data_IF_499449275912
#
_entry.id   IF_499449275912
#
_cell.length_a   1.000
_cell.length_b   1.000
_cell.length_c   1.000
_cell.angle_alpha   90.00
_cell.angle_beta   90.00
_cell.angle_gamma   90.00
#
_symmetry.space_group_name_H-M   'P 1'
#
loop_
_entity.id
_entity.type
_entity.pdbx_description
1 polymer ?
#
# COMPACT_ATOMS: atom_id res chain seq x y z
N UNK A 1 4.98 0.30 1.70
CA UNK A 1 4.79 1.40 2.67
C UNK A 1 5.12 2.59 2.66
N UNK A 2 3.90 3.02 3.46
CA UNK A 2 4.47 4.63 3.13
C UNK A 2 5.66 5.19 3.94
N UNK A 3 6.44 5.55 3.05
CA UNK A 3 7.82 6.17 3.71
C UNK A 3 7.60 7.63 3.49
N UNK A 4 7.65 8.96 3.84
CA UNK A 4 7.59 10.30 3.12
C UNK A 4 8.07 10.74 2.05
N UNK A 5 9.78 9.97 1.65
CA UNK A 5 10.69 10.15 0.68
C UNK A 5 9.40 9.59 -0.78
N UNK A 6 9.21 8.98 -0.64
CA UNK A 6 8.02 7.92 -1.25
C UNK A 6 7.04 8.68 -2.10
N UNK A 7 6.39 9.52 -1.13
CA UNK A 7 5.39 10.50 -1.52
C UNK A 7 5.78 12.13 -1.65
N UNK A 8 6.57 12.31 -1.52
CA UNK A 8 7.26 13.82 -1.22
C UNK A 8 6.84 14.44 -2.57
N UNK A 9 7.11 13.96 -3.94
CA UNK A 9 6.67 14.34 -5.12
C UNK A 9 5.10 13.94 -5.75
N UNK A 10 4.71 13.27 -4.91
CA UNK A 10 2.88 12.97 -5.21
C UNK A 10 2.26 13.69 -5.86
N UNK A 11 1.98 13.68 -7.15
CA UNK A 11 0.85 15.04 -7.29
C UNK A 11 -0.37 14.47 -7.19
N UNK A 12 -0.92 15.95 -6.81
CA UNK A 12 -2.56 15.40 -6.14
C UNK A 12 -3.58 16.21 -6.96
N UNK A 13 -4.35 15.83 -7.95
CA UNK A 13 -5.07 16.50 -8.81
C UNK A 13 -6.57 16.70 -7.96
N UNK A 14 -6.77 17.08 -7.24
CA UNK A 14 -7.77 17.02 -6.51
C UNK A 14 -9.43 17.14 -7.46
N UNK A 15 -9.46 17.95 -8.46
CA UNK A 15 -10.60 18.41 -9.43
C UNK A 15 -10.76 16.88 -10.28
N UNK A 16 -9.51 16.20 -10.79
CA UNK A 16 -9.74 15.23 -11.26
C UNK A 16 -10.28 13.81 -10.19
N UNK A 17 -9.47 13.61 -9.35
CA UNK A 17 -10.02 12.98 -8.55
C UNK A 17 -11.67 13.00 -7.85
N UNK A 18 -12.28 14.35 -7.86
CA UNK A 18 -13.51 13.92 -7.39
C UNK A 18 -14.48 14.37 -8.65
N UNK A 19 -14.08 14.22 -10.25
CA UNK A 19 -14.89 14.10 -11.65
C UNK A 19 -14.63 12.41 -11.18
N UNK A 20 -13.54 11.82 -11.23
CA UNK A 20 -13.58 10.80 -11.19
C UNK A 20 -14.63 9.63 -10.43
N UNK A 21 -14.82 9.92 -9.03
CA UNK A 21 -15.31 9.70 -7.68
C UNK A 21 -16.73 9.89 -8.22
N UNK A 22 -17.20 11.32 -8.72
CA UNK A 22 -18.81 11.27 -9.43
C UNK A 22 -18.90 10.22 -10.67
N UNK A 23 -18.30 9.84 -11.54
CA UNK A 23 -17.98 8.82 -12.42
C UNK A 23 -18.77 7.58 -11.68
N UNK A 24 -17.42 7.25 -10.88
CA UNK A 24 -17.83 6.21 -10.27
C UNK A 24 -19.07 5.83 -9.60
N UNK A 25 -19.79 6.82 -8.12
CA UNK A 25 -20.72 7.15 -8.22
C UNK A 25 -22.02 6.66 -9.07
N UNK A 26 -21.71 7.69 -10.06
CA UNK A 26 -23.04 7.93 -11.23
C UNK A 26 -22.80 6.27 -11.84
N UNK A 27 -21.71 5.29 -11.41
CA UNK A 27 -21.48 4.44 -12.67
C UNK A 27 -20.90 3.48 -13.65
N UNK A 28 -20.68 4.76 -14.13
CA UNK A 28 -19.18 4.32 -15.25
C UNK A 28 -18.09 3.76 -15.54
N UNK A 29 -17.64 3.20 -14.20
CA UNK A 29 -16.87 1.92 -13.69
C UNK A 29 -17.68 0.96 -14.23
N UNK A 30 -18.63 0.65 -14.11
CA UNK A 30 -19.45 -0.69 -14.29
C UNK A 30 -18.81 -1.34 -16.10
N UNK A 31 -18.89 0.08 -16.97
CA UNK A 31 -18.81 -0.27 -18.62
C UNK A 31 -17.30 -0.75 -18.80
N UNK A 32 -16.30 -0.69 -17.53
CA UNK A 32 -15.25 -1.24 -17.73
C UNK A 32 -14.75 -2.41 -16.52
N UNK A 33 -14.56 -3.47 -16.92
CA UNK A 33 -14.45 -4.41 -16.73
C UNK A 33 -13.16 -4.90 -15.36
N UNK A 34 -12.56 -4.31 -16.60
CA UNK A 34 -11.15 -4.61 -16.17
C UNK A 34 -10.48 -3.89 -14.83
N UNK A 35 -11.59 -2.60 -14.39
CA UNK A 35 -10.51 -1.80 -13.14
C UNK A 35 -11.01 -2.73 -11.69
N UNK A 36 -11.55 -3.08 -12.03
CA UNK A 36 -11.94 -3.98 -10.69
C UNK A 36 -11.31 -5.96 -11.03
N UNK A 37 -11.26 -6.09 -11.95
CA UNK A 37 -10.77 -7.38 -12.15
C UNK A 37 -9.27 -7.20 -12.76
N UNK A 38 -8.34 -6.30 -12.30
CA UNK A 38 -7.03 -6.05 -12.52
C UNK A 38 -6.21 -6.18 -10.52
N UNK A 39 -7.66 -6.00 -9.71
CA UNK A 39 -7.10 -5.51 -8.57
C UNK A 39 -6.55 -7.26 -7.74
N UNK A 40 -5.22 -6.97 -7.38
CA UNK A 40 -4.55 -7.88 -6.58
C UNK A 40 -5.39 -8.78 -5.60
N UNK A 41 -6.27 -8.29 -5.57
CA UNK A 41 -7.29 -9.29 -4.30
C UNK A 41 -7.65 -10.29 -5.74
N UNK A 42 -8.43 -9.61 -6.50
CA UNK A 42 -8.91 -10.91 -7.51
C UNK A 42 -8.15 -11.78 -8.43
N UNK A 43 -7.02 -11.48 -8.65
CA UNK A 43 -5.78 -11.80 -9.01
C UNK A 43 -5.20 -12.96 -8.46
N UNK A 44 -4.91 -12.96 -7.20
CA UNK A 44 -3.65 -13.34 -6.21
C UNK A 44 -4.31 -14.49 -5.88
N UNK A 45 -5.45 -14.96 -5.54
CA UNK A 45 -5.73 -16.47 -6.03
C UNK A 45 -6.24 -16.86 -4.59
N UNK A 46 -6.86 -16.33 -4.10
CA UNK A 46 -7.50 -16.24 -2.14
C UNK A 46 -8.56 -16.47 -2.40
N UNK A 47 -9.63 -15.60 -3.02
CA UNK A 47 -10.88 -15.25 -3.17
C UNK A 47 -11.65 -17.03 -4.18
N UNK A 48 -12.44 -16.90 -3.35
CA UNK A 48 -13.60 -18.17 -4.12
C UNK A 48 -14.38 -16.72 -5.18
N UNK A 49 -15.31 -17.81 -5.94
CA UNK A 49 -15.72 -16.95 -7.08
C UNK A 49 -16.91 -16.20 -6.57
N UNK A 50 -17.50 -16.63 -6.07
CA UNK A 50 -18.19 -16.08 -4.88
C UNK A 50 -17.92 -14.96 -3.97
N UNK A 51 -16.93 -14.97 -3.79
CA UNK A 51 -16.07 -13.40 -2.79
C UNK A 51 -15.84 -12.48 -3.66
N UNK A 52 -15.03 -13.11 -5.20
CA UNK A 52 -14.67 -12.58 -6.27
C UNK A 52 -16.40 -11.44 -6.71
N UNK A 53 -17.04 -11.97 -6.77
CA UNK A 53 -18.54 -11.42 -7.44
C UNK A 53 -18.84 -10.24 -5.99
N UNK A 54 -18.84 -10.64 -5.06
CA UNK A 54 -19.19 -9.64 -4.16
C UNK A 54 -17.93 -8.59 -3.91
N UNK A 55 -17.08 -8.98 -3.97
CA UNK A 55 -15.68 -7.96 -3.93
C UNK A 55 -15.81 -6.80 -5.41
N UNK A 56 -16.23 -7.95 -6.79
CA UNK A 56 -16.47 -6.87 -7.54
C UNK A 56 -17.88 -5.22 -7.46
N UNK A 57 -18.56 -6.11 -6.64
CA UNK A 57 -19.72 -5.45 -6.09
C UNK A 57 -19.86 -4.41 -5.15
N UNK A 58 -18.70 -4.50 -4.11
CA UNK A 58 -18.09 -3.48 -3.00
C UNK A 58 -17.11 -2.56 -4.29
N UNK A 59 -16.81 -2.92 -5.08
CA UNK A 59 -15.91 -2.24 -5.90
C UNK A 59 -16.70 -1.18 -6.80
N UNK A 60 -17.61 -1.42 -7.09
CA UNK A 60 -18.07 -0.97 -8.17
C UNK A 60 -18.82 0.57 -7.42
N UNK A 61 -19.24 -0.55 -6.44
CA UNK A 61 -20.13 1.25 -4.68
C UNK A 61 -19.41 2.02 -4.51
N UNK A 62 -18.31 1.32 -4.23
CA UNK A 62 -17.31 1.98 -3.29
C UNK A 62 -16.49 2.62 -3.57
N UNK A 63 -15.57 2.41 -4.98
CA UNK A 63 -14.41 3.35 -5.28
C UNK A 63 -14.16 4.67 -5.42
N UNK A 64 -12.92 5.46 -4.72
CA UNK A 64 -12.77 6.56 -4.62
C UNK A 64 -13.91 6.85 -3.66
N UNK A 65 -13.86 6.44 -2.88
CA UNK A 65 -15.00 6.76 -1.36
C UNK A 65 -14.72 7.89 -0.68
N UNK A 66 -15.67 8.52 0.14
CA UNK A 66 -14.77 9.72 0.60
C UNK A 66 -13.55 9.58 1.77
N UNK A 67 -13.72 8.48 2.34
CA UNK A 67 -12.54 8.21 3.22
C UNK A 67 -10.88 8.03 2.18
N UNK A 68 -11.27 7.39 1.24
CA UNK A 68 -10.50 6.79 -0.05
C UNK A 68 -9.67 8.52 -0.51
N UNK A 69 -10.21 9.00 -0.48
CA UNK A 69 -10.10 10.63 -1.47
C UNK A 69 -9.53 11.89 -0.01
N UNK A 70 -10.27 11.62 0.96
CA UNK A 70 -9.31 11.78 2.22
C UNK A 70 -7.92 11.52 2.65
N UNK A 71 -7.78 10.19 2.41
CA UNK A 71 -6.46 9.28 2.41
C UNK A 71 -5.34 10.26 1.34
N UNK A 72 -5.78 10.46 -0.22
CA UNK A 72 -4.97 11.07 -1.27
C UNK A 72 -4.71 12.12 -0.68
N UNK A 73 -5.56 13.18 -0.04
CA UNK A 73 -5.96 14.29 0.19
C UNK A 73 -4.73 14.87 1.21
N UNK A 74 -4.52 13.94 2.59
CA UNK A 74 -3.79 14.31 3.33
C UNK A 74 -2.42 13.71 3.26
N UNK A 75 -1.93 13.00 1.79
CA UNK A 75 -0.25 12.59 1.86
C UNK A 75 0.51 13.67 2.16
N UNK A 76 0.24 14.75 1.34
CA UNK A 76 1.25 15.79 1.48
C UNK A 76 1.27 16.32 3.25
N UNK A 77 0.11 16.69 3.89
CA UNK A 77 0.09 16.66 5.08
C UNK A 77 0.98 15.99 5.96
N UNK A 78 0.37 14.64 5.72
CA UNK A 78 1.63 13.35 6.52
C UNK A 78 2.36 13.35 5.98
N UNK A 79 2.94 13.69 4.90
CA UNK A 79 4.80 13.90 4.61
C UNK A 79 5.70 15.05 5.26
N UNK A 80 4.62 15.80 5.84
CA UNK A 80 5.42 16.94 6.36
C UNK A 80 5.60 16.65 7.78
N UNK A 81 3.85 16.42 8.38
CA UNK A 81 4.22 15.91 9.57
C UNK A 81 5.09 14.45 10.36
N UNK A 82 4.88 13.77 9.24
CA UNK A 82 6.15 12.53 9.96
C UNK A 82 7.91 13.06 9.51
N UNK A 83 8.09 14.10 8.86
CA UNK A 83 9.10 14.57 8.54
C UNK A 83 9.68 15.46 9.55
N UNK A 84 8.57 16.20 10.65
CA UNK A 84 8.97 16.88 11.65
C UNK A 84 9.28 16.13 12.86
N UNK A 85 8.41 14.90 13.38
CA UNK A 85 8.68 13.88 14.02
C UNK A 85 9.95 13.44 14.01
N UNK A 86 10.49 13.61 13.15
CA UNK A 86 11.59 12.39 13.08
C UNK A 86 11.21 11.03 12.87
N UNK A 87 12.44 10.24 12.75
CA UNK A 87 12.47 8.86 12.81
C UNK A 87 12.37 7.96 14.55
N UNK A 88 11.35 6.83 14.57
CA UNK A 88 10.84 6.32 15.65
C UNK A 88 12.51 5.74 16.82
N UNK A 89 12.47 5.79 17.65
CA UNK A 89 13.67 5.13 18.32
C UNK A 89 13.21 4.03 18.78
N UNK A 90 12.40 3.03 18.26
CA UNK A 90 11.55 1.89 18.55
C UNK A 90 12.32 1.00 17.25
N UNK A 91 12.42 -0.74 17.42
CA UNK A 91 12.93 -1.69 16.93
C UNK A 91 11.76 -2.07 15.81
N UNK A 92 12.38 -1.98 14.76
CA UNK A 92 11.76 -1.79 13.45
C UNK A 92 12.07 -3.55 12.31
N UNK A 93 10.68 -4.13 12.25
CA UNK A 93 11.13 -5.22 11.33
C UNK A 93 10.24 -4.71 10.23
N UNK A 94 10.62 -4.55 9.00
CA UNK A 94 10.28 -4.03 7.81
C UNK A 94 10.05 -5.30 6.44
N UNK A 95 9.00 -5.46 6.48
CA UNK A 95 8.60 -6.30 5.01
C UNK A 95 8.65 -5.23 3.59
N UNK A 96 9.56 -5.72 2.89
CA UNK A 96 9.42 -4.85 1.76
C UNK A 96 9.46 -5.39 0.31
N UNK A 97 7.63 -5.55 -0.42
CA UNK A 97 7.65 -6.18 -1.97
C UNK A 97 9.00 -5.59 -2.56
N UNK A 98 8.85 -6.54 -4.31
CA UNK A 98 9.74 -6.45 -5.05
C UNK A 98 9.28 -5.01 -5.97
N UNK A 99 8.83 -4.11 -5.58
CA UNK A 99 8.36 -2.71 -6.33
C UNK A 99 7.10 -2.60 -7.22
N UNK A 100 6.71 -4.10 -7.56
CA UNK A 100 5.64 -4.24 -8.69
C UNK A 100 4.12 -3.73 -7.66
N UNK A 101 3.60 -3.29 -9.04
CA UNK A 101 2.49 -2.67 -8.40
C UNK A 101 2.64 -1.48 -7.66
N UNK A 102 3.29 -0.55 -6.82
CA UNK A 102 3.42 0.10 -7.01
C UNK A 102 3.36 1.74 -7.35
N UNK A 103 3.65 1.20 -8.46
CA UNK A 103 4.03 2.30 -9.44
C UNK A 103 5.41 3.04 -9.47
N UNK A 104 6.36 2.68 -8.34
CA UNK A 104 7.49 2.97 -8.67
C UNK A 104 8.76 2.27 -9.07
N UNK A 105 9.84 2.70 -9.91
CA UNK A 105 11.13 1.92 -10.03
C UNK A 105 11.32 0.92 -8.48
N UNK A 106 11.47 -0.29 -9.09
CA UNK A 106 12.15 -1.44 -8.22
C UNK A 106 13.25 -0.82 -6.81
N UNK A 107 14.36 0.08 -7.40
CA UNK A 107 15.50 0.21 -7.23
C UNK A 107 15.11 1.38 -6.05
N UNK A 108 14.23 2.02 -7.07
CA UNK A 108 13.90 3.74 -5.63
C UNK A 108 13.23 3.30 -4.69
N UNK A 109 12.16 2.46 -5.11
CA UNK A 109 11.13 1.02 -3.95
C UNK A 109 12.10 0.91 -2.49
N UNK A 110 12.66 -0.04 -3.54
CA UNK A 110 13.54 -0.56 -2.00
C UNK A 110 14.58 0.32 -1.19
N UNK A 111 15.46 0.99 -1.76
CA UNK A 111 16.74 1.81 -1.40
C UNK A 111 15.87 3.35 -0.69
N UNK A 112 14.59 3.82 -0.70
CA UNK A 112 13.98 4.48 0.02
C UNK A 112 13.60 3.78 1.06
N UNK A 113 13.09 2.86 1.30
CA UNK A 113 12.62 2.23 2.33
C UNK A 113 13.60 1.19 3.65
N UNK A 114 14.82 0.76 2.46
CA UNK A 114 16.54 0.75 3.18
C UNK A 114 17.06 2.30 4.44
N UNK A 115 17.02 3.19 3.27
CA UNK A 115 17.32 4.39 3.94
C UNK A 115 16.38 5.01 4.88
N UNK A 116 15.09 4.47 4.84
CA UNK A 116 14.27 4.88 6.01
C UNK A 116 14.81 4.43 7.33
N UNK A 117 14.79 2.65 7.71
CA UNK A 117 15.37 2.42 8.58
C UNK A 117 16.75 2.74 8.90
N UNK A 118 17.62 2.67 7.96
CA UNK A 118 19.17 2.58 8.13
C UNK A 118 19.41 4.05 9.72
N UNK A 119 20.07 3.57 10.60
CA UNK A 119 20.63 4.29 12.15
C UNK A 119 18.88 3.87 12.78
N UNK A 120 18.22 3.17 12.66
CA UNK A 120 17.45 2.69 13.86
C UNK A 120 17.25 1.26 14.80
N UNK A 121 18.31 1.19 15.86
CA UNK A 121 18.80 0.34 16.72
C UNK A 121 17.93 -0.78 16.62
N UNK A 122 17.90 -1.87 16.47
CA UNK A 122 17.60 -3.44 16.37
C UNK A 122 16.43 -3.90 15.41
N UNK A 123 16.78 -2.73 14.35
CA UNK A 123 15.94 -2.74 12.93
C UNK A 123 16.29 -3.78 12.04
N UNK A 124 14.99 -4.07 11.55
CA UNK A 124 15.59 -5.50 10.30
C UNK A 124 14.70 -5.10 9.23
N UNK A 125 15.20 -5.57 8.27
CA UNK A 125 14.32 -5.44 6.74
C UNK A 125 14.50 -6.74 6.15
N UNK A 126 13.46 -7.10 5.39
CA UNK A 126 13.37 -8.35 4.78
C UNK A 126 12.85 -8.51 3.65
N UNK A 127 13.91 -8.22 2.48
CA UNK A 127 12.74 -7.88 0.94
C UNK A 127 11.98 -9.38 0.58
N UNK A 128 11.07 -9.50 -0.01
CA UNK A 128 9.92 -10.27 0.10
C UNK A 128 9.88 -10.00 -2.01
N UNK A 129 10.28 -11.16 -2.74
CA UNK A 129 10.18 -10.89 -3.59
C UNK A 129 8.48 -11.69 -4.41
N UNK A 130 7.65 -10.91 -3.79
CA UNK A 130 6.14 -10.61 -3.98
C UNK A 130 6.07 -8.64 -4.59
N UNK A 131 4.88 -9.23 -5.59
CA UNK A 131 4.16 -7.67 -5.70
C UNK A 131 3.26 -7.11 -4.56
N UNK A 132 3.01 -6.08 -4.29
CA UNK A 132 3.29 -5.07 -3.59
C UNK A 132 1.93 -5.25 -2.25
N UNK A 133 0.81 -6.59 -2.54
CA UNK A 133 0.16 -7.39 -1.06
C UNK A 133 0.52 -8.56 -0.62
N UNK A 134 2.09 -8.04 -0.47
CA UNK A 134 3.39 -9.21 0.17
C UNK A 134 2.10 -10.28 1.39
N UNK A 135 1.32 -9.20 2.51
CA UNK A 135 0.35 -10.03 2.83
C UNK A 135 -0.62 -10.95 2.48
N UNK A 136 -0.62 -10.80 1.16
CA UNK A 136 -1.55 -12.37 0.59
C UNK A 136 -0.96 -13.54 -0.22
N UNK A 137 0.59 -13.06 -0.19
CA UNK A 137 1.32 -13.79 -0.89
C UNK A 137 2.90 -14.67 -0.33
N UNK A 138 2.79 -13.60 0.93
CA UNK A 138 4.05 -14.26 1.73
C UNK A 138 3.81 -14.12 3.30
N UNK A 139 2.32 -14.66 3.75
CA UNK A 139 2.24 -14.62 4.93
C UNK A 139 2.27 -15.38 5.77
N UNK A 140 2.99 -16.50 5.49
CA UNK A 140 3.67 -17.89 6.32
C UNK A 140 5.05 -17.32 6.72
N UNK A 141 5.79 -16.63 5.63
CA UNK A 141 7.26 -15.94 6.03
C UNK A 141 7.32 -14.39 6.86
N UNK A 142 6.11 -13.80 7.04
CA UNK A 142 5.35 -12.69 7.54
C UNK A 142 5.33 -12.95 9.01
N UNK A 143 4.55 -14.07 9.26
CA UNK A 143 4.08 -14.59 10.46
C UNK A 143 5.45 -15.50 11.07
N UNK A 144 6.15 -15.97 10.47
CA UNK A 144 7.16 -16.33 10.83
C UNK A 144 8.46 -15.63 11.54
N UNK A 145 8.79 -14.68 10.75
CA UNK A 145 9.94 -14.06 10.47
C UNK A 145 9.43 -12.32 11.95
N UNK A 146 8.14 -12.38 11.76
CA UNK A 146 7.48 -11.98 13.27
C UNK A 146 7.57 -12.06 14.48
N UNK A 147 7.12 -13.32 14.24
CA UNK A 147 7.68 -14.17 15.64
C UNK A 147 8.94 -14.25 16.34
N UNK A 148 10.21 -14.52 15.16
CA UNK A 148 11.24 -14.80 15.37
C UNK A 148 11.93 -13.05 15.87
N UNK A 149 11.68 -11.89 15.27
CA UNK A 149 11.89 -10.59 15.79
C UNK A 149 11.57 -10.09 17.13
N UNK A 150 9.81 -10.95 17.19
CA UNK A 150 9.72 -10.65 18.88
C UNK A 150 10.37 -11.27 19.98
N UNK A 151 10.67 -12.61 19.17
CA UNK A 151 11.43 -13.07 20.63
C UNK A 151 12.79 -12.80 20.95
N UNK A 152 13.71 -11.93 20.42
CA UNK A 152 14.89 -11.23 19.96
C UNK A 152 14.98 -9.52 20.40
N UNK A 153 13.51 -9.25 20.80
CA UNK A 153 13.41 -7.84 21.40
C UNK A 153 13.87 -7.95 22.76
N UNK A 154 14.83 -7.59 23.24
CA UNK A 154 15.50 -7.00 24.51
C UNK A 154 14.29 -7.17 25.89
#
# INVERSE_FOLDING_TARGET
MAIPQIYEDYLINRPIINLASFGSKIGITRFFPQVASSSAAIKQGTLTDDEKKVYKAIFYQKTLSKSMRNEIYEIKANVALVNSLGKPHLPILLFISNGEETGWNKNTWIEAQKSYITNIPNSKMIEVDASHYIHNISDELIAKESKSFLNKLP
#
